data_IF_767487719811
#
_entry.id   IF_767487719811
#
_cell.length_a   1.000
_cell.length_b   1.000
_cell.length_c   1.000
_cell.angle_alpha   90.00
_cell.angle_beta   90.00
_cell.angle_gamma   90.00
#
_symmetry.space_group_name_H-M   'P 1'
#
loop_
_entity.id
_entity.type
_entity.pdbx_description
1 polymer ?
#
# COMPACT_ATOMS: atom_id res chain seq x y z
N UNK A 1 -19.60 -12.74 -5.90
CA UNK A 1 -17.83 -12.16 -5.90
C UNK A 1 -17.21 -13.68 -6.55
N UNK A 2 -16.51 -13.57 -7.55
CA UNK A 2 -15.48 -14.58 -7.60
C UNK A 2 -14.62 -15.00 -7.09
N UNK A 3 -14.23 -16.05 -7.00
CA UNK A 3 -12.91 -16.16 -6.52
C UNK A 3 -11.45 -15.82 -7.37
N UNK A 4 -11.84 -15.61 -8.46
CA UNK A 4 -10.77 -15.18 -9.31
C UNK A 4 -10.62 -13.75 -9.76
N UNK A 5 -11.80 -13.02 -9.57
CA UNK A 5 -11.00 -11.44 -9.67
C UNK A 5 -10.65 -11.32 -8.35
N UNK A 6 -10.53 -12.12 -7.27
CA UNK A 6 -10.11 -11.62 -6.22
C UNK A 6 -8.61 -11.73 -6.03
N UNK A 7 -7.95 -12.74 -6.56
CA UNK A 7 -6.34 -13.23 -6.38
C UNK A 7 -5.85 -12.08 -7.88
N UNK A 8 -6.79 -11.52 -8.92
CA UNK A 8 -6.07 -10.47 -9.41
C UNK A 8 -5.60 -9.33 -8.61
N UNK A 9 -7.05 -8.88 -7.92
CA UNK A 9 -6.66 -7.51 -7.07
C UNK A 9 -5.64 -7.94 -6.11
N UNK A 10 -5.67 -9.00 -5.44
CA UNK A 10 -4.62 -8.80 -4.78
C UNK A 10 -2.84 -9.25 -4.98
N UNK A 11 -3.01 -9.48 -6.40
CA UNK A 11 -1.60 -9.09 -6.25
C UNK A 11 -1.66 -8.17 -7.14
N UNK A 12 -2.06 -7.43 -7.77
CA UNK A 12 -1.93 -5.98 -8.03
C UNK A 12 -1.37 -5.03 -7.11
N UNK A 13 -2.28 -5.20 -5.62
CA UNK A 13 -2.10 -4.44 -4.91
C UNK A 13 -0.72 -4.62 -4.02
N UNK A 14 -0.22 -5.98 -3.99
CA UNK A 14 0.88 -6.50 -3.75
C UNK A 14 2.06 -5.66 -4.09
N UNK A 15 2.12 -6.03 -6.10
CA UNK A 15 3.15 -5.41 -6.54
C UNK A 15 2.77 -3.74 -6.58
N UNK A 16 1.38 -3.12 -6.10
CA UNK A 16 1.46 -1.81 -5.85
C UNK A 16 2.17 -1.14 -4.57
N UNK A 17 2.12 -2.30 -3.61
CA UNK A 17 3.10 -2.03 -2.71
C UNK A 17 4.31 -1.98 -2.46
N UNK A 18 4.98 -2.49 -3.30
CA UNK A 18 6.49 -2.88 -3.61
C UNK A 18 6.83 -1.28 -4.41
N UNK A 19 5.98 -0.70 -5.18
CA UNK A 19 5.66 0.31 -6.11
C UNK A 19 5.99 1.26 -5.35
N UNK A 20 5.25 1.41 -4.04
CA UNK A 20 4.75 2.65 -3.37
C UNK A 20 6.12 2.77 -2.28
N UNK A 21 6.53 1.43 -1.78
CA UNK A 21 8.05 1.32 -0.91
C UNK A 21 9.15 1.92 -2.02
N UNK A 22 9.31 1.60 -3.04
CA UNK A 22 10.73 1.75 -4.19
C UNK A 22 10.10 3.20 -4.45
N UNK A 23 9.43 4.06 -5.25
CA UNK A 23 9.39 5.03 -6.50
C UNK A 23 8.11 5.64 -5.46
N UNK A 24 7.40 5.81 -4.50
CA UNK A 24 6.30 6.26 -3.62
C UNK A 24 4.89 5.74 -4.33
N UNK A 25 4.22 6.52 -3.67
CA UNK A 25 2.56 6.60 -3.74
C UNK A 25 2.01 6.82 -5.20
N UNK A 26 2.58 8.07 -6.01
CA UNK A 26 2.21 8.09 -7.17
C UNK A 26 2.30 7.33 -8.49
N UNK A 27 3.16 6.42 -8.38
CA UNK A 27 4.05 5.59 -9.16
C UNK A 27 2.65 4.32 -9.05
N UNK A 28 2.71 4.00 -7.72
CA UNK A 28 1.60 2.69 -7.17
C UNK A 28 0.11 3.68 -7.67
N UNK A 29 -0.23 4.48 -7.54
CA UNK A 29 -1.22 5.09 -8.05
C UNK A 29 -1.32 4.88 -9.46
N UNK A 30 -0.37 5.16 -10.70
CA UNK A 30 -0.60 5.62 -11.90
C UNK A 30 -0.73 4.06 -12.06
N UNK A 31 0.17 3.20 -11.49
CA UNK A 31 0.02 1.53 -11.56
C UNK A 31 -1.32 0.57 -11.92
N UNK A 32 -1.88 1.03 -10.53
CA UNK A 32 -3.24 0.65 -10.34
C UNK A 32 -4.28 1.08 -10.79
N UNK A 33 -4.28 2.78 -11.10
CA UNK A 33 -5.23 3.04 -12.25
C UNK A 33 -5.20 2.19 -13.88
N UNK A 34 -4.26 2.13 -14.04
CA UNK A 34 -3.66 1.41 -15.35
C UNK A 34 -4.42 -0.31 -15.58
N UNK A 35 -4.93 -0.82 -14.30
CA UNK A 35 -5.09 -1.70 -13.87
C UNK A 35 -6.95 -1.46 -13.65
N UNK A 36 -7.29 -0.41 -14.31
CA UNK A 36 -9.06 -0.13 -13.79
C UNK A 36 -9.04 -0.65 -12.36
N UNK A 37 -7.91 -0.64 -11.23
CA UNK A 37 -8.65 -0.53 -9.95
C UNK A 37 -9.25 0.36 -9.04
N UNK A 38 -10.63 0.77 -9.06
CA UNK A 38 -11.40 1.78 -8.73
C UNK A 38 -10.86 2.63 -7.45
N UNK A 39 -11.20 4.05 -7.68
CA UNK A 39 -9.82 5.34 -6.87
C UNK A 39 -10.00 5.01 -5.57
N UNK A 40 -11.44 4.42 -5.12
CA UNK A 40 -11.59 3.85 -3.59
C UNK A 40 -10.74 3.03 -2.87
N UNK A 41 -10.73 2.33 -3.94
CA UNK A 41 -9.81 0.58 -3.68
C UNK A 41 -8.54 1.44 -3.31
N UNK A 42 -7.56 2.03 -4.26
CA UNK A 42 -6.61 2.41 -4.38
C UNK A 42 -6.35 4.14 -3.15
N UNK A 43 -7.01 4.61 -3.12
CA UNK A 43 -7.18 5.28 -1.89
C UNK A 43 -6.98 4.72 -0.28
N UNK A 44 -7.80 3.71 -0.28
CA UNK A 44 -7.73 2.65 0.95
C UNK A 44 -6.50 1.89 0.98
N UNK A 45 -5.91 1.53 0.04
CA UNK A 45 -4.56 0.64 0.29
C UNK A 45 -3.05 1.80 -0.02
N UNK A 46 -3.55 2.49 -0.34
CA UNK A 46 -2.38 3.72 -0.03
C UNK A 46 -2.18 4.52 1.41
N UNK A 47 -3.49 4.83 2.01
CA UNK A 47 -3.74 5.63 2.66
C UNK A 47 -3.60 4.69 3.88
N UNK A 48 -4.35 3.52 4.08
CA UNK A 48 -3.34 2.77 4.92
C UNK A 48 -2.20 2.35 5.29
N UNK A 49 -1.23 2.02 4.45
CA UNK A 49 0.40 2.23 4.09
C UNK A 49 1.31 3.05 4.65
N UNK A 50 0.63 4.61 4.27
CA UNK A 50 1.24 5.93 5.02
C UNK A 50 1.02 5.90 6.49
N UNK A 51 -0.81 5.36 6.66
CA UNK A 51 -0.42 5.70 7.98
C UNK A 51 0.25 4.91 8.70
N UNK A 52 0.64 3.32 8.51
CA UNK A 52 1.28 2.47 8.80
C UNK A 52 2.94 2.67 9.26
N UNK A 53 3.24 3.35 7.75
CA UNK A 53 4.59 4.07 7.89
C UNK A 53 5.19 5.38 8.84
N UNK A 54 3.86 6.24 8.96
CA UNK A 54 3.99 7.23 9.95
C UNK A 54 3.96 6.51 11.27
N UNK A 55 3.34 5.71 12.00
CA UNK A 55 3.27 4.72 12.99
C UNK A 55 4.87 3.89 13.02
N UNK A 56 5.38 3.39 12.19
CA UNK A 56 6.70 2.81 12.67
C UNK A 56 7.21 3.97 12.58
N UNK A 57 7.73 4.74 11.59
CA UNK A 57 8.59 5.76 12.15
C UNK A 57 8.30 6.44 13.34
N UNK A 58 7.68 6.53 14.00
CA UNK A 58 6.69 6.88 15.60
C UNK A 58 7.48 6.06 16.76
N UNK A 59 8.10 4.91 16.39
CA UNK A 59 8.11 3.98 17.33
C UNK A 59 10.14 4.64 17.92
N UNK A 60 10.14 5.17 18.97
CA UNK A 60 11.34 5.96 19.56
C UNK A 60 12.14 4.91 20.03
N UNK A 61 13.34 4.63 19.33
CA UNK A 61 14.33 3.49 20.10
C UNK A 61 14.69 3.99 21.54
N UNK A 62 13.80 3.59 22.56
CA UNK A 62 14.13 3.79 23.74
C UNK A 62 14.20 2.40 24.23
N UNK A 63 15.35 2.00 24.15
CA UNK A 63 15.86 1.27 25.04
C UNK A 63 16.37 2.04 26.23
N UNK A 64 16.01 1.68 27.41
CA UNK A 64 15.72 1.51 28.84
C UNK A 64 17.05 0.74 29.43
N UNK A 65 18.32 1.16 28.93
CA UNK A 65 19.14 0.13 30.01
C UNK A 65 19.38 1.04 30.94
N UNK A 66 18.51 -0.01 32.02
CA UNK A 66 18.85 0.29 33.80
C UNK A 66 19.83 -0.52 34.21
#
# INVERSE_FOLDING_TARGET
>A
MRPRENTRLADAIRHAIIIDATAGAAHAWAFLSALDVPDHTILRVLSDRARRRDSDQRLPDRIDVV
#
